data_IF_145071398310
#
_entry.id   IF_145071398310
#
_cell.length_a   1.000
_cell.length_b   1.000
_cell.length_c   1.000
_cell.angle_alpha   90.00
_cell.angle_beta   90.00
_cell.angle_gamma   90.00
#
_symmetry.space_group_name_H-M   'P 1'
#
loop_
_entity.id
_entity.type
_entity.pdbx_description
1 polymer ?
#
# COMPACT_ATOMS: atom_id res chain seq x y z
N UNK A 1 -5.68 -2.78 38.17
CA UNK A 1 -5.57 -3.45 37.37
C UNK A 1 -7.20 -3.43 35.53
N UNK A 2 -8.08 -2.71 35.83
CA UNK A 2 -8.89 -2.44 34.70
C UNK A 2 -8.15 -0.86 33.97
N UNK A 3 -7.43 -0.61 34.18
CA UNK A 3 -6.69 0.71 33.30
C UNK A 3 -5.32 -0.20 32.08
N UNK A 4 -4.81 -1.14 32.84
CA UNK A 4 -4.02 -2.27 31.95
C UNK A 4 -4.75 -2.92 30.40
N UNK A 5 -5.89 -2.93 31.21
CA UNK A 5 -7.09 -3.59 29.92
C UNK A 5 -7.73 -2.41 28.55
N UNK A 6 -7.81 -1.29 29.54
CA UNK A 6 -8.17 -0.10 28.82
C UNK A 6 -7.23 0.42 27.71
N UNK A 7 -6.32 0.27 28.39
CA UNK A 7 -4.41 0.91 27.27
C UNK A 7 -4.18 -0.22 26.11
N UNK A 8 -4.49 -1.65 26.15
CA UNK A 8 -3.97 -2.32 25.55
C UNK A 8 -5.32 -2.47 24.26
N UNK A 9 -6.64 -1.87 24.74
CA UNK A 9 -7.87 -2.08 24.17
C UNK A 9 -7.64 -0.79 22.75
N UNK A 10 -6.87 0.42 23.17
CA UNK A 10 -6.97 1.55 21.53
C UNK A 10 -5.83 1.16 20.95
N UNK A 11 -4.58 0.31 21.09
CA UNK A 11 -3.24 0.22 20.29
C UNK A 11 -3.85 -0.22 19.21
N UNK A 12 -4.52 -1.23 19.80
CA UNK A 12 -4.68 -2.44 18.85
C UNK A 12 -5.45 -2.06 17.34
N UNK A 13 -6.48 -1.11 17.68
CA UNK A 13 -6.99 -1.08 16.28
C UNK A 13 -6.51 0.11 15.62
N UNK A 14 -5.32 0.76 15.92
CA UNK A 14 -4.54 1.75 15.34
C UNK A 14 -3.19 0.79 14.89
N UNK A 15 -2.63 0.29 15.37
CA UNK A 15 -1.63 -1.05 14.95
C UNK A 15 -2.42 -1.39 13.89
N UNK A 16 -3.48 -2.22 14.23
CA UNK A 16 -4.19 -3.15 12.68
C UNK A 16 -4.73 -1.87 11.69
N UNK A 17 -5.19 -0.87 11.93
CA UNK A 17 -5.25 -0.05 10.55
C UNK A 17 -4.15 0.38 10.10
N UNK A 18 -2.73 0.75 10.97
CA UNK A 18 -1.74 0.92 10.12
C UNK A 18 -1.16 -0.46 8.82
N UNK A 19 -1.08 -1.38 9.75
CA UNK A 19 -0.87 -2.60 8.93
C UNK A 19 -1.80 -3.06 7.72
N UNK A 20 -3.05 -2.71 7.78
CA UNK A 20 -3.97 -2.31 6.40
C UNK A 20 -3.23 -1.34 5.62
N UNK A 21 -3.15 -0.59 5.74
CA UNK A 21 -2.43 0.55 5.27
C UNK A 21 -1.28 0.73 4.44
N UNK A 22 -0.11 -0.03 5.10
CA UNK A 22 0.57 -0.18 4.60
C UNK A 22 0.67 -1.11 3.39
N UNK A 23 -0.66 -2.48 3.78
CA UNK A 23 -0.42 -3.27 2.86
C UNK A 23 -1.24 -2.60 1.53
N UNK A 24 -2.32 -1.77 1.77
CA UNK A 24 -2.56 -1.65 0.62
C UNK A 24 -1.41 -0.21 -0.24
N UNK A 25 -1.02 0.64 0.36
CA UNK A 25 -0.09 1.50 -0.13
C UNK A 25 1.35 1.28 -0.75
N UNK A 26 2.04 -0.20 -0.10
CA UNK A 26 2.47 -1.07 -1.09
C UNK A 26 2.34 -1.44 -2.28
N UNK A 27 0.93 -2.01 -2.88
CA UNK A 27 0.13 -2.60 -3.88
C UNK A 27 -0.11 -1.41 -4.39
N UNK A 28 -0.27 0.06 -4.31
CA UNK A 28 -0.70 0.95 -5.15
C UNK A 28 0.36 1.62 -5.36
N UNK A 29 1.27 1.50 -4.94
CA UNK A 29 2.66 2.07 -5.41
C UNK A 29 2.98 1.27 -6.31
N UNK A 30 3.09 0.14 -6.00
CA UNK A 30 4.08 -0.70 -7.08
C UNK A 30 3.09 -0.79 -8.44
N UNK A 31 1.84 -0.93 -8.55
CA UNK A 31 0.82 -0.74 -9.39
C UNK A 31 0.78 0.41 -10.17
N UNK A 32 1.15 1.51 -9.98
CA UNK A 32 1.44 2.78 -10.06
C UNK A 32 2.57 3.09 -10.71
N UNK A 33 3.63 2.29 -9.84
CA UNK A 33 5.20 2.36 -10.34
C UNK A 33 5.16 1.54 -12.06
N UNK A 34 4.21 0.51 -12.74
CA UNK A 34 3.87 -0.14 -13.39
C UNK A 34 3.37 0.41 -14.43
N UNK A 35 2.21 1.66 -14.08
CA UNK A 35 1.55 2.33 -15.23
C UNK A 35 2.50 3.42 -15.32
N UNK A 36 3.34 3.76 -14.54
CA UNK A 36 3.89 4.98 -14.83
C UNK A 36 5.25 4.72 -16.38
N UNK A 37 6.02 3.22 -16.25
CA UNK A 37 6.61 2.87 -16.68
C UNK A 37 5.80 2.67 -18.20
N UNK A 38 4.25 1.68 -18.50
CA UNK A 38 3.53 1.77 -19.42
C UNK A 38 3.15 2.81 -19.98
N UNK A 39 3.06 3.69 -19.52
CA UNK A 39 2.31 5.30 -20.16
C UNK A 39 2.46 6.11 -19.63
N UNK A 40 2.58 7.26 -20.96
CA UNK A 40 3.24 8.04 -20.72
C UNK A 40 2.29 9.55 -19.86
N UNK A 41 1.08 8.78 -19.92
CA UNK A 41 -0.21 9.94 -19.28
C UNK A 41 0.07 9.89 -17.95
N UNK A 42 0.32 8.78 -17.60
CA UNK A 42 0.42 8.19 -15.75
C UNK A 42 1.85 8.74 -15.35
N UNK A 43 3.26 8.65 -16.44
CA UNK A 43 4.27 9.39 -16.33
C UNK A 43 4.31 10.65 -15.97
N UNK A 44 3.43 11.39 -16.63
CA UNK A 44 3.39 12.77 -17.05
C UNK A 44 2.22 13.17 -15.98
N UNK A 45 1.97 13.07 -15.38
CA UNK A 45 0.91 12.80 -14.21
C UNK A 45 1.44 12.77 -13.02
N UNK A 46 2.63 12.29 -12.69
CA UNK A 46 3.20 11.59 -11.32
C UNK A 46 4.96 12.26 -11.35
N UNK A 47 5.18 12.96 -12.47
CA UNK A 47 6.42 14.05 -12.36
C UNK A 47 6.00 15.50 -12.07
N UNK A 48 5.70 15.51 -10.77
CA UNK A 48 5.46 16.74 -10.19
C UNK A 48 6.70 17.98 -10.45
N UNK A 49 8.12 17.39 -10.25
CA UNK A 49 9.48 18.01 -10.96
C UNK A 49 10.49 17.69 -11.92
N UNK A 50 10.32 17.99 -12.68
CA UNK A 50 11.51 17.05 -13.80
C UNK A 50 13.25 16.87 -13.84
N UNK A 51 13.28 17.36 -12.31
CA UNK A 51 14.52 17.35 -11.87
C UNK A 51 14.73 16.18 -11.10
N UNK A 52 13.07 15.02 -10.45
CA UNK A 52 13.39 14.20 -9.69
C UNK A 52 12.44 13.03 -10.14
N UNK A 53 12.04 13.25 -10.93
CA UNK A 53 11.04 12.06 -12.39
C UNK A 53 10.15 11.75 -11.60
N UNK A 54 9.15 10.76 -11.75
CA UNK A 54 7.54 9.71 -11.04
C UNK A 54 7.83 9.92 -9.71
N UNK A 55 8.97 9.60 -9.33
CA UNK A 55 9.70 8.92 -7.95
C UNK A 55 8.41 9.68 -7.01
N UNK A 56 8.45 11.39 -6.88
CA UNK A 56 8.60 12.10 -5.70
C UNK A 56 6.74 12.22 -5.94
N UNK A 57 6.05 11.88 -7.22
CA UNK A 57 4.50 11.67 -7.43
C UNK A 57 4.85 10.43 -6.83
N UNK A 58 4.60 9.54 -7.14
CA UNK A 58 4.65 7.95 -6.41
C UNK A 58 4.67 7.73 -5.34
N UNK A 59 5.71 8.55 -4.46
CA UNK A 59 5.60 8.68 -2.95
C UNK A 59 4.31 9.46 -2.01
N UNK A 60 4.07 10.44 -2.92
CA UNK A 60 3.08 11.14 -2.81
C UNK A 60 1.99 10.82 -2.27
N UNK A 61 1.37 9.46 -3.55
CA UNK A 61 0.30 9.34 -3.97
C UNK A 61 0.47 8.26 -2.59
N UNK A 62 1.39 7.42 -2.83
CA UNK A 62 1.59 6.30 -1.79
C UNK A 62 1.34 6.76 -0.41
N UNK A 63 1.21 8.01 -0.28
CA UNK A 63 1.61 8.54 1.53
C UNK A 63 -0.09 9.17 1.69
N UNK A 64 -0.51 9.58 0.36
CA UNK A 64 -2.00 9.59 0.47
C UNK A 64 -3.04 8.76 0.36
N UNK A 65 -2.72 7.91 -0.28
CA UNK A 65 -3.57 6.89 0.12
C UNK A 65 -2.85 5.78 1.70
N UNK A 66 -2.26 5.95 1.66
CA UNK A 66 -1.56 5.45 3.33
C UNK A 66 -2.71 6.13 4.45
N UNK A 67 -2.79 7.67 4.19
CA UNK A 67 -3.87 8.46 5.39
C UNK A 67 -4.49 8.14 5.08
N UNK A 68 -5.30 7.53 3.77
CA UNK A 68 -7.20 7.74 3.47
C UNK A 68 -7.15 6.28 3.81
N UNK A 69 -6.65 5.36 3.78
CA UNK A 69 -6.79 3.84 4.40
C UNK A 69 -7.06 3.65 5.70
N UNK A 70 -5.58 4.65 6.50
CA UNK A 70 -5.57 4.52 7.65
C UNK A 70 -6.57 5.21 8.47
N UNK A 71 -6.84 6.15 8.08
CA UNK A 71 -7.84 6.88 8.94
C UNK A 71 -9.10 6.44 8.44
N UNK A 72 -9.63 5.97 7.76
CA UNK A 72 -10.66 4.60 7.21
C UNK A 72 -10.57 3.53 8.01
N UNK A 73 -9.72 2.74 8.50
CA UNK A 73 -9.42 1.49 8.76
C UNK A 73 -10.14 2.03 10.55
N UNK A 74 -8.80 3.43 10.59
CA UNK A 74 -9.19 3.59 12.34
C UNK A 74 -10.42 3.47 12.91
N UNK A 75 -11.16 4.71 11.88
CA UNK A 75 -12.56 4.63 12.26
C UNK A 75 -13.65 3.08 12.01
N UNK A 76 -13.27 2.38 11.11
CA UNK A 76 -13.82 1.07 11.06
C UNK A 76 -13.68 0.04 12.55
N UNK A 77 -12.41 0.13 13.05
CA UNK A 77 -12.09 -0.74 14.02
C UNK A 77 -11.86 -0.41 15.28
N UNK A 78 -12.81 0.99 15.28
CA UNK A 78 -12.47 2.00 16.71
C UNK A 78 -14.32 0.90 17.19
N UNK A 79 -13.92 0.34 18.49
CA UNK A 79 -15.20 -0.22 19.44
C UNK A 79 -15.40 -1.83 18.68
N UNK A 80 -14.58 -2.48 17.67
CA UNK A 80 -14.59 -3.97 17.27
C UNK A 80 -13.34 -4.43 18.22
N UNK A 81 -13.83 -5.79 18.62
CA UNK A 81 -13.00 -6.90 19.24
C UNK A 81 -12.26 -7.15 17.72
N UNK A 82 -10.66 -6.60 17.63
CA UNK A 82 -9.62 -6.63 16.70
C UNK A 82 -8.62 -7.93 17.14
N UNK A 83 -9.17 -9.06 17.55
CA UNK A 83 -7.90 -10.11 17.80
C UNK A 83 -8.35 -11.13 16.85
N UNK A 84 -9.56 -11.42 15.88
CA UNK A 84 -9.65 -12.28 15.04
C UNK A 84 -8.89 -11.35 13.78
N UNK A 85 -8.68 -10.13 13.37
CA UNK A 85 -8.64 -9.35 12.06
C UNK A 85 -7.25 -9.52 12.41
N UNK A 86 -5.77 -9.15 13.56
CA UNK A 86 -4.91 -9.18 14.10
C UNK A 86 -4.01 -9.99 13.08
N UNK A 87 -4.30 -11.33 13.01
CA UNK A 87 -3.22 -12.34 12.57
C UNK A 87 -3.67 -11.51 11.02
N UNK A 88 -4.95 -11.78 10.44
CA UNK A 88 -5.10 -11.69 9.16
C UNK A 88 -4.61 -10.21 8.43
N UNK A 89 -4.68 -9.23 9.13
CA UNK A 89 -3.98 -7.75 8.82
C UNK A 89 -2.01 -8.18 8.61
N UNK A 90 -1.59 -8.90 9.88
CA UNK A 90 -0.20 -9.08 9.78
C UNK A 90 -0.28 -9.88 8.60
N UNK A 91 -0.11 -11.17 8.37
CA UNK A 91 -0.68 -12.23 7.17
C UNK A 91 -1.03 -11.08 5.53
N UNK A 92 -1.84 -10.02 5.76
CA UNK A 92 -1.95 -9.32 4.81
C UNK A 92 -0.74 -8.14 4.04
N UNK A 93 -0.12 -7.69 5.62
CA UNK A 93 1.04 -7.10 5.25
C UNK A 93 2.00 -7.88 4.77
N UNK A 94 2.54 -9.18 5.30
CA UNK A 94 3.71 -10.11 5.09
C UNK A 94 3.49 -10.52 3.13
N UNK A 95 2.22 -10.87 2.74
CA UNK A 95 1.29 -11.04 1.58
C UNK A 95 2.00 -9.82 0.66
N UNK A 96 1.64 -8.57 1.15
CA UNK A 96 1.74 -7.23 0.36
C UNK A 96 3.43 -6.87 0.01
N UNK A 97 4.01 -7.03 1.05
CA UNK A 97 5.56 -7.33 1.26
C UNK A 97 6.06 -8.26 0.48
N UNK A 98 5.90 -9.56 0.31
CA UNK A 98 6.18 -10.45 -0.40
C UNK A 98 6.01 -10.20 -2.15
N UNK A 99 4.72 -10.14 -1.84
CA UNK A 99 4.48 -9.50 -3.85
C UNK A 99 5.01 -8.14 -4.17
N UNK A 100 5.09 -7.37 -3.34
CA UNK A 100 5.58 -6.39 -3.53
C UNK A 100 7.15 -6.51 -4.14
N UNK A 101 8.00 -7.40 -3.30
CA UNK A 101 9.68 -7.73 -3.47
C UNK A 101 9.63 -8.57 -4.75
N UNK A 102 8.72 -9.34 -4.89
CA UNK A 102 8.35 -10.55 -6.44
C UNK A 102 8.47 -9.55 -7.17
N UNK A 103 7.56 -8.60 -7.46
CA UNK A 103 6.92 -7.94 -8.61
C UNK A 103 7.87 -6.78 -8.59
N UNK A 104 8.90 -6.31 -7.91
CA UNK A 104 9.95 -5.38 -7.97
C UNK A 104 11.46 -6.19 -8.71
N UNK A 105 11.37 -7.28 -8.79
CA UNK A 105 12.23 -8.19 -9.86
C UNK A 105 12.37 -8.01 -11.15
N UNK A 106 13.23 -7.16 -11.92
CA UNK A 106 13.27 -6.81 -13.15
C UNK A 106 12.45 -7.70 -14.27
N UNK A 107 12.77 -8.97 -14.01
CA UNK A 107 12.12 -10.16 -14.77
C UNK A 107 10.83 -10.02 -15.26
N UNK A 108 9.93 -9.71 -13.98
CA UNK A 108 8.82 -9.68 -14.26
C UNK A 108 8.02 -8.55 -14.88
N UNK A 109 8.91 -7.74 -15.34
CA UNK A 109 8.39 -6.15 -15.85
C UNK A 109 8.69 -6.55 -17.71
N UNK A 110 9.76 -7.94 -17.86
CA UNK A 110 9.81 -8.22 -19.27
C UNK A 110 8.59 -8.70 -20.19
N UNK A 111 7.87 -9.09 -19.50
CA UNK A 111 6.00 -9.78 -20.27
C UNK A 111 6.48 -8.84 -21.59
N UNK A 112 6.98 -8.36 -22.43
CA UNK A 112 5.84 -7.95 -23.28
C UNK A 112 5.07 -8.64 -24.14
N UNK A 113 4.06 -9.15 -24.13
CA UNK A 113 2.90 -8.62 -25.24
C UNK A 113 2.86 -9.14 -26.49
N UNK A 114 3.85 -9.81 -27.14
CA UNK A 114 4.15 -9.52 -28.51
C UNK A 114 3.12 -9.80 -29.28
N UNK A 115 2.17 -8.48 -29.60
CA UNK A 115 0.95 -8.62 -30.32
C UNK A 115 1.54 -9.51 -31.76
N UNK A 116 -0.10 -9.91 -32.05
CA UNK A 116 0.32 -11.01 -33.14
C UNK A 116 1.03 -9.82 -34.33
N UNK A 117 2.10 -10.17 -35.48
CA UNK A 117 1.94 -9.15 -36.26
C UNK A 117 1.42 -9.32 -37.31
N UNK A 118 0.72 -8.60 -37.49
CA UNK A 118 -0.69 -8.49 -38.67
C UNK A 118 0.20 -7.63 -39.91
#
# INVERSE_FOLDING_TARGET
>A
MLELLHRHKIHEPIALSALVAAGFSLNTVWILNLLADRTHIVFNNLTIDNRVGPVTGLYLMGALIYAFVFGSATLWFRGKDCRLFRDRALWFLVASVIAYLVMTIPEVYSFEITPPSV
#
